data_IF_605402000833
#
_entry.id   IF_605402000833
#
_cell.length_a   1.000
_cell.length_b   1.000
_cell.length_c   1.000
_cell.angle_alpha   90.00
_cell.angle_beta   90.00
_cell.angle_gamma   90.00
#
_symmetry.space_group_name_H-M   'P 1'
#
loop_
_entity.id
_entity.type
_entity.pdbx_description
1 polymer ?
#
# COMPACT_ATOMS: atom_id res chain seq x y z
N UNK A 1 -9.25 -2.34 7.18
CA UNK A 1 -9.18 -1.61 5.85
C UNK A 1 -7.52 -2.10 5.13
N UNK A 2 -6.72 -1.79 5.55
CA UNK A 2 -5.56 -2.38 4.79
C UNK A 2 -5.49 -3.93 4.30
N UNK A 3 -5.99 -4.80 4.68
CA UNK A 3 -6.11 -6.50 3.94
C UNK A 3 -7.30 -6.42 2.73
N UNK A 4 -8.40 -5.66 2.89
CA UNK A 4 -9.00 -5.65 1.81
C UNK A 4 -8.95 -4.58 0.86
N UNK A 5 -8.24 -3.73 0.66
CA UNK A 5 -7.82 -2.34 -0.63
C UNK A 5 -7.43 -3.58 -1.64
N UNK A 6 -6.58 -4.54 -1.58
CA UNK A 6 -5.84 -5.19 -2.28
C UNK A 6 -7.28 -5.65 -3.29
N UNK A 7 -8.03 -6.06 -3.15
CA UNK A 7 -9.40 -6.94 -3.79
C UNK A 7 -10.13 -5.64 -4.61
N UNK A 8 -9.86 -4.55 -3.67
CA UNK A 8 -11.02 -3.46 -4.34
C UNK A 8 -9.96 -2.93 -5.74
N UNK A 9 -8.71 -3.07 -5.67
CA UNK A 9 -7.73 -2.26 -6.76
C UNK A 9 -7.51 -3.68 -7.65
N UNK A 10 -7.38 -4.66 -7.67
CA UNK A 10 -7.18 -6.01 -8.27
C UNK A 10 -7.43 -6.99 -8.64
N UNK A 11 -8.64 -7.23 -8.24
CA UNK A 11 -9.85 -8.43 -7.45
C UNK A 11 -9.27 -9.30 -6.52
N UNK A 12 -7.82 -9.54 -6.24
CA UNK A 12 -7.72 -10.68 -5.62
C UNK A 12 -7.22 -10.44 -4.07
N UNK A 13 -7.06 -11.55 -3.42
CA UNK A 13 -6.62 -11.34 -1.45
C UNK A 13 -5.02 -10.49 -1.62
N UNK A 14 -5.16 -10.17 -0.61
CA UNK A 14 -3.71 -9.61 -0.11
C UNK A 14 -2.59 -10.36 0.07
N UNK A 15 -1.66 -10.48 -0.58
CA UNK A 15 -0.40 -11.43 -0.46
C UNK A 15 0.80 -11.13 0.64
N UNK A 16 1.10 -12.44 1.84
CA UNK A 16 2.14 -11.78 1.63
C UNK A 16 3.74 -12.15 1.64
N UNK A 17 4.54 -10.82 1.13
CA UNK A 17 5.64 -10.98 0.82
C UNK A 17 6.33 -10.40 1.30
N UNK A 18 8.13 -10.98 1.48
CA UNK A 18 9.18 -10.25 1.66
C UNK A 18 9.48 -9.17 0.81
N UNK A 19 9.99 -8.00 0.93
CA UNK A 19 10.38 -7.14 -0.40
C UNK A 19 11.29 -7.47 -1.24
N UNK A 20 12.43 -8.60 -0.44
CA UNK A 20 13.26 -8.98 -0.66
C UNK A 20 14.58 -8.40 -0.77
N UNK A 21 14.50 -6.78 -0.10
CA UNK A 21 15.48 -5.88 -0.23
C UNK A 21 14.87 -4.70 1.01
N UNK A 22 16.15 -3.87 1.22
CA UNK A 22 15.20 -2.55 2.13
C UNK A 22 14.70 -2.09 1.22
N UNK A 23 13.63 -1.10 1.97
CA UNK A 23 12.69 0.05 1.03
C UNK A 23 13.10 1.14 2.42
N UNK A 24 13.96 2.12 1.29
CA UNK A 24 14.57 3.60 2.56
C UNK A 24 13.47 4.30 3.13
N UNK A 25 12.35 4.83 2.33
CA UNK A 25 11.04 5.25 2.68
C UNK A 25 10.43 4.65 3.88
N UNK A 26 10.43 3.57 3.86
CA UNK A 26 9.87 2.62 4.78
C UNK A 26 10.81 2.23 6.28
N UNK A 27 11.82 1.78 6.38
CA UNK A 27 12.74 2.31 7.27
C UNK A 27 13.04 3.57 8.08
N UNK A 28 13.25 4.54 6.97
CA UNK A 28 13.24 5.89 7.75
C UNK A 28 11.92 5.89 8.62
N UNK A 29 11.09 5.67 7.40
CA UNK A 29 9.16 6.48 8.50
C UNK A 29 8.86 5.51 9.85
N UNK A 30 9.47 4.04 10.05
CA UNK A 30 10.11 3.38 11.17
C UNK A 30 10.61 4.06 12.09
N UNK A 31 11.76 4.52 11.67
CA UNK A 31 12.49 4.92 12.97
C UNK A 31 12.03 6.16 13.17
N UNK A 32 11.64 7.46 12.82
CA UNK A 32 10.87 8.44 12.72
C UNK A 32 9.47 8.75 13.31
N UNK A 33 8.47 7.46 13.06
CA UNK A 33 7.04 7.47 14.06
C UNK A 33 7.57 6.26 14.57
N UNK A 34 8.17 5.59 14.99
CA UNK A 34 7.97 4.79 16.06
C UNK A 34 7.20 3.75 17.17
N UNK A 35 6.85 2.93 16.47
CA UNK A 35 5.35 2.56 17.00
C UNK A 35 3.96 2.80 15.96
N UNK A 36 4.52 3.43 15.16
CA UNK A 36 3.21 3.72 14.25
C UNK A 36 3.36 2.52 13.46
N UNK A 37 1.87 2.04 12.96
CA UNK A 37 1.48 1.14 11.86
C UNK A 37 1.56 2.13 10.21
N UNK A 38 2.54 1.72 9.21
CA UNK A 38 2.12 2.14 8.43
C UNK A 38 1.60 1.32 7.40
N UNK A 39 1.09 1.71 6.21
CA UNK A 39 0.97 1.30 4.69
C UNK A 39 1.43 1.41 3.49
N UNK A 40 2.34 0.86 2.98
CA UNK A 40 2.94 1.25 1.85
C UNK A 40 2.32 0.51 0.67
N UNK A 41 1.99 1.44 -0.31
CA UNK A 41 0.88 0.62 -1.62
C UNK A 41 1.13 1.28 -2.64
N UNK A 42 1.16 0.97 -4.15
CA UNK A 42 2.06 0.81 -5.43
C UNK A 42 1.91 0.38 -6.38
N UNK A 43 2.02 0.26 -7.31
CA UNK A 43 2.16 -0.25 -8.53
C UNK A 43 3.27 -1.45 -8.25
N UNK A 44 2.87 -2.47 -8.57
CA UNK A 44 3.64 -3.61 -9.08
C UNK A 44 3.50 -4.75 -9.66
N UNK A 45 4.98 -4.06 -10.41
CA UNK A 45 5.25 -5.31 -12.12
C UNK A 45 6.61 -5.76 -11.74
N UNK A 46 6.84 -6.70 -12.27
CA UNK A 46 8.11 -7.62 -12.29
C UNK A 46 9.27 -7.25 -13.36
N UNK A 47 8.34 -6.54 -14.51
CA UNK A 47 9.04 -6.00 -15.22
C UNK A 47 9.50 -4.46 -15.79
N UNK A 48 9.23 -3.44 -14.09
CA UNK A 48 9.41 -2.28 -14.00
C UNK A 48 10.67 -1.96 -14.26
N UNK A 49 11.69 -2.81 -13.91
CA UNK A 49 13.01 -2.16 -13.72
C UNK A 49 13.30 -0.43 -13.48
N UNK A 50 13.38 -0.61 -12.31
CA UNK A 50 13.30 0.62 -11.36
C UNK A 50 14.68 1.17 -11.63
N UNK A 51 15.38 2.51 -12.18
CA UNK A 51 15.81 3.19 -11.86
C UNK A 51 17.17 2.42 -13.44
N UNK A 52 16.97 1.88 -14.46
CA UNK A 52 16.96 1.36 -15.42
C UNK A 52 16.69 2.42 -16.88
N UNK A 53 17.37 2.53 -18.00
CA UNK A 53 16.66 3.36 -18.59
C UNK A 53 15.59 3.15 -19.19
N UNK A 54 15.43 1.94 -18.93
CA UNK A 54 13.78 1.46 -20.06
C UNK A 54 12.59 1.01 -18.65
N UNK A 55 12.98 2.17 -17.95
CA UNK A 55 11.80 1.85 -16.63
C UNK A 55 10.77 2.23 -16.67
N UNK A 56 9.44 1.37 -16.49
CA UNK A 56 8.20 1.45 -17.03
C UNK A 56 6.89 0.66 -15.94
N UNK A 57 6.11 1.10 -16.44
CA UNK A 57 5.14 0.77 -15.43
C UNK A 57 3.73 0.13 -15.93
N UNK A 58 2.82 -1.18 -15.50
CA UNK A 58 2.52 -1.67 -16.82
C UNK A 58 0.63 -0.76 -16.11
N UNK A 59 0.45 -0.44 -17.00
CA UNK A 59 -1.30 0.53 -17.54
C UNK A 59 -1.97 0.61 -16.27
N UNK A 60 -2.29 -1.30 -15.98
CA UNK A 60 -3.23 -1.56 -15.26
C UNK A 60 -2.65 -1.14 -13.65
N UNK A 61 -1.72 -1.49 -13.01
CA UNK A 61 -1.43 -1.12 -11.35
C UNK A 61 -1.28 0.21 -11.41
N UNK A 62 -1.57 1.64 -12.21
CA UNK A 62 -1.70 2.84 -11.66
C UNK A 62 -3.66 3.20 -10.83
N UNK A 63 -3.81 2.36 -12.08
CA UNK A 63 -5.49 2.08 -11.80
C UNK A 63 -5.79 1.08 -10.82
N UNK A 64 -5.17 0.03 -10.53
CA UNK A 64 -5.47 -0.74 -8.86
C UNK A 64 -5.28 -0.34 -7.74
N UNK A 65 -3.88 0.87 -8.20
CA UNK A 65 -3.85 1.47 -6.73
C UNK A 65 -4.72 2.33 -6.79
N UNK A 66 -4.96 3.16 -7.52
CA UNK A 66 -6.16 4.18 -7.37
C UNK A 66 -7.44 4.14 -6.76
N UNK A 67 -7.80 2.55 -7.31
CA UNK A 67 -8.84 1.99 -6.56
C UNK A 67 -8.70 1.11 -5.63
N UNK A 68 -7.56 0.62 -4.43
CA UNK A 68 -7.31 -0.06 -3.54
C UNK A 68 -7.56 1.53 -2.60
N UNK A 69 -6.49 2.88 -2.92
CA UNK A 69 -6.84 3.65 -2.17
C UNK A 69 -7.99 4.47 -1.67
N UNK A 70 -8.90 4.87 -2.75
CA UNK A 70 -9.86 5.04 -2.51
C UNK A 70 -11.05 4.60 -1.29
N UNK A 71 -11.39 3.88 -1.35
CA UNK A 71 -12.04 2.93 -0.22
C UNK A 71 -11.51 2.84 0.50
N UNK A 72 -9.91 2.56 0.74
CA UNK A 72 -8.68 2.66 1.66
C UNK A 72 -9.16 3.66 2.98
N UNK A 73 -8.86 4.55 2.62
CA UNK A 73 -9.15 5.99 3.18
C UNK A 73 -10.53 6.37 3.79
N UNK A 74 -11.60 6.02 3.27
CA UNK A 74 -12.71 5.89 4.06
C UNK A 74 -13.00 4.98 5.20
N UNK A 75 -12.33 3.49 4.91
CA UNK A 75 -12.96 2.33 5.87
C UNK A 75 -11.67 2.82 7.11
N UNK A 76 -10.29 3.36 6.82
CA UNK A 76 -9.52 3.42 7.66
C UNK A 76 -9.84 4.50 8.51
N UNK A 77 -10.78 5.95 8.27
CA UNK A 77 -10.92 6.73 8.75
C UNK A 77 -12.07 6.75 9.69
N UNK A 78 -13.22 5.85 8.84
CA UNK A 78 -14.38 5.31 9.83
C UNK A 78 -13.98 4.15 11.14
N UNK A 79 -13.20 3.30 10.63
CA UNK A 79 -12.68 2.50 11.72
C UNK A 79 -11.73 3.14 12.72
N UNK A 80 -11.06 4.36 12.85
CA UNK A 80 -10.58 5.15 13.51
C UNK A 80 -11.52 5.76 14.44
N UNK A 81 -12.45 6.38 14.03
CA UNK A 81 -13.52 7.24 14.58
C UNK A 81 -14.14 6.64 15.41
N UNK A 82 -14.70 5.05 15.11
CA UNK A 82 -15.36 4.08 15.45
C UNK A 82 -14.43 3.72 17.02
N UNK A 83 -12.97 3.88 16.53
CA UNK A 83 -11.70 3.02 17.79
C UNK A 83 -11.78 4.41 18.82
N UNK A 84 -12.38 5.59 18.32
CA UNK A 84 -12.14 6.95 19.51
C UNK A 84 -12.88 7.38 20.08
N UNK A 85 -14.60 6.44 19.29
CA UNK A 85 -15.47 6.57 20.10
C UNK A 85 -16.04 5.46 21.53
N UNK A 86 -15.16 4.30 21.12
CA UNK A 86 -15.25 3.42 22.21
C UNK A 86 -13.95 3.57 23.05
N UNK A 87 -13.60 4.95 23.69
CA UNK A 87 -12.47 4.97 24.50
C UNK A 87 -13.11 6.48 25.27
#
# INVERSE_FOLDING_TARGET
>A
AAREAPRDGWGEPDQEAATGGPVPPADDLAEAACGVEGLLLGAQDSRRDPHAYDERVLFGEPRGTVLALSPFVRRFADERRRAGEAR
#
